data_IF_518244712613
#
_entry.id   IF_518244712613
#
_cell.length_a   1.000
_cell.length_b   1.000
_cell.length_c   1.000
_cell.angle_alpha   90.00
_cell.angle_beta   90.00
_cell.angle_gamma   90.00
#
_symmetry.space_group_name_H-M   'P 1'
#
loop_
_entity.id
_entity.type
_entity.pdbx_description
1 polymer ?
#
# COMPACT_ATOMS: atom_id res chain seq x y z
N UNK A 1 36.82 23.27 -24.50
CA UNK A 1 36.02 24.23 -23.29
C UNK A 1 34.80 23.48 -24.22
N UNK A 2 34.56 22.11 -23.23
CA UNK A 2 33.11 21.55 -23.29
C UNK A 2 31.96 22.75 -23.00
N UNK A 3 31.30 22.95 -23.71
CA UNK A 3 30.18 23.92 -23.09
C UNK A 3 29.20 23.35 -21.41
N UNK A 4 28.99 23.97 -20.95
CA UNK A 4 28.18 23.34 -19.73
C UNK A 4 27.17 22.68 -20.12
N UNK A 5 26.60 23.53 -20.96
CA UNK A 5 25.20 23.37 -21.68
C UNK A 5 25.15 21.61 -22.25
N UNK A 6 26.06 21.31 -23.37
CA UNK A 6 26.16 20.09 -23.67
C UNK A 6 25.92 18.96 -22.69
N UNK A 7 27.01 19.41 -21.75
CA UNK A 7 27.19 18.17 -20.97
C UNK A 7 25.81 17.78 -20.18
N UNK A 8 25.12 18.95 -19.46
CA UNK A 8 24.24 19.27 -18.97
C UNK A 8 22.79 18.42 -19.79
N UNK A 9 23.08 19.26 -20.98
CA UNK A 9 21.90 18.40 -21.84
C UNK A 9 22.32 16.47 -22.16
N UNK A 10 23.37 16.17 -22.00
CA UNK A 10 23.85 14.96 -22.83
C UNK A 10 23.14 14.05 -21.82
N UNK A 11 23.70 15.01 -19.93
CA UNK A 11 23.32 13.75 -18.92
C UNK A 11 21.84 13.85 -18.92
N UNK A 12 21.51 14.77 -18.85
CA UNK A 12 19.66 14.75 -19.50
C UNK A 12 18.97 13.84 -19.76
N UNK A 13 19.38 13.58 -21.11
CA UNK A 13 19.30 12.61 -22.30
C UNK A 13 19.51 11.49 -21.56
N UNK A 14 20.29 10.80 -21.12
CA UNK A 14 20.95 9.95 -20.20
C UNK A 14 19.87 9.25 -19.25
N UNK A 15 19.66 10.22 -18.47
CA UNK A 15 18.73 10.30 -17.07
C UNK A 15 17.04 10.25 -17.72
N UNK A 16 16.58 10.35 -18.76
CA UNK A 16 15.62 10.27 -19.32
C UNK A 16 15.65 8.71 -20.38
N UNK A 17 16.45 8.74 -20.94
CA UNK A 17 16.34 7.26 -21.45
C UNK A 17 16.26 6.01 -20.26
N UNK A 18 17.04 6.49 -19.17
CA UNK A 18 17.31 5.69 -18.08
C UNK A 18 15.52 5.18 -17.46
N UNK A 19 14.93 6.29 -17.13
CA UNK A 19 13.63 6.47 -16.86
C UNK A 19 12.83 5.71 -17.37
N UNK A 20 12.60 6.14 -18.97
CA UNK A 20 12.34 5.14 -20.21
C UNK A 20 12.47 3.72 -20.20
N UNK A 21 13.50 3.28 -19.68
CA UNK A 21 13.81 1.81 -19.85
C UNK A 21 13.69 0.80 -18.32
N UNK A 22 12.19 1.60 -17.16
CA UNK A 22 11.46 1.09 -16.58
C UNK A 22 12.52 -0.31 -15.63
N UNK A 23 13.64 0.08 -14.91
CA UNK A 23 13.81 -1.18 -13.79
C UNK A 23 12.33 -0.67 -12.65
N UNK A 24 11.72 -1.68 -11.89
CA UNK A 24 10.66 -1.60 -10.97
C UNK A 24 11.25 -1.04 -9.28
N UNK A 25 12.45 -0.60 -9.33
CA UNK A 25 13.01 -0.70 -7.87
C UNK A 25 12.65 0.75 -7.54
N UNK A 26 12.13 1.12 -6.75
CA UNK A 26 11.02 2.35 -6.32
C UNK A 26 12.32 3.23 -5.67
N UNK A 27 13.43 2.45 -5.13
CA UNK A 27 14.38 3.51 -4.42
C UNK A 27 15.68 3.98 -5.67
N UNK A 28 15.38 3.29 -6.72
CA UNK A 28 16.26 3.84 -7.96
C UNK A 28 15.27 5.01 -8.99
N UNK A 29 13.66 4.51 -8.80
CA UNK A 29 13.15 6.06 -9.21
C UNK A 29 13.36 7.20 -8.50
N UNK A 30 13.05 7.13 -6.89
CA UNK A 30 13.46 8.50 -5.89
C UNK A 30 14.54 8.86 -6.47
N UNK A 31 16.16 8.45 -6.68
CA UNK A 31 17.44 8.60 -6.89
C UNK A 31 16.86 9.39 -8.07
N UNK A 32 16.45 8.88 -9.39
CA UNK A 32 16.79 9.27 -10.79
C UNK A 32 15.64 10.26 -10.52
N UNK A 33 14.73 10.58 -9.71
CA UNK A 33 13.41 11.72 -9.95
C UNK A 33 14.49 13.38 -9.48
N UNK A 34 15.23 12.55 -7.95
CA UNK A 34 16.39 13.81 -7.42
C UNK A 34 17.40 14.16 -8.25
N UNK A 35 17.73 13.75 -9.16
CA UNK A 35 18.84 13.98 -9.61
C UNK A 35 18.16 14.59 -11.54
N UNK A 36 16.85 14.47 -11.70
CA UNK A 36 16.15 14.97 -12.64
C UNK A 36 15.50 16.26 -12.11
N UNK A 37 15.12 16.47 -10.48
CA UNK A 37 14.97 17.72 -10.18
C UNK A 37 16.00 18.54 -9.96
N UNK A 38 16.98 18.16 -9.81
CA UNK A 38 18.28 18.89 -9.28
C UNK A 38 19.08 19.66 -10.70
N UNK A 39 18.85 18.74 -11.75
CA UNK A 39 18.66 18.88 -13.11
C UNK A 39 18.12 20.04 -14.10
N UNK A 40 16.78 20.44 -13.56
CA UNK A 40 15.76 21.11 -14.43
C UNK A 40 14.86 22.21 -13.29
N UNK A 41 16.21 22.91 -12.85
CA UNK A 41 15.45 24.25 -12.07
C UNK A 41 14.69 25.00 -13.00
N UNK A 42 13.95 25.92 -11.80
CA UNK A 42 12.92 26.90 -11.86
C UNK A 42 11.90 27.35 -13.28
N UNK A 43 12.87 27.49 -14.36
CA UNK A 43 12.45 27.92 -15.41
C UNK A 43 11.50 27.18 -16.37
N UNK A 44 11.50 25.87 -16.41
CA UNK A 44 10.56 25.07 -17.29
C UNK A 44 9.56 24.82 -16.65
N UNK A 45 8.76 24.88 -15.56
CA UNK A 45 7.61 24.48 -14.96
C UNK A 45 6.49 24.98 -16.37
N UNK A 46 6.60 25.93 -17.06
CA UNK A 46 5.48 26.96 -17.90
C UNK A 46 6.03 25.91 -19.19
N UNK A 47 7.09 25.14 -19.61
CA UNK A 47 7.31 24.75 -20.70
C UNK A 47 6.50 23.44 -20.96
N UNK A 48 6.84 22.56 -19.94
CA UNK A 48 6.34 20.83 -19.76
C UNK A 48 5.33 20.47 -19.15
N UNK A 49 3.55 20.45 -19.14
CA UNK A 49 2.82 20.44 -18.56
C UNK A 49 2.75 18.94 -17.76
N UNK A 50 3.67 17.68 -18.65
CA UNK A 50 3.44 16.75 -17.94
C UNK A 50 4.18 16.37 -16.86
N UNK A 51 5.53 16.94 -16.62
CA UNK A 51 6.28 16.93 -15.56
C UNK A 51 5.39 18.28 -14.02
N UNK A 52 4.68 19.03 -14.19
CA UNK A 52 3.85 19.79 -13.53
C UNK A 52 2.84 18.96 -13.12
N UNK A 53 2.32 17.78 -13.88
CA UNK A 53 1.15 16.79 -13.61
C UNK A 53 1.75 15.92 -12.06
N UNK A 54 3.37 15.16 -12.67
CA UNK A 54 3.96 14.42 -11.91
C UNK A 54 4.62 14.51 -10.57
N UNK A 55 4.78 15.92 -10.80
CA UNK A 55 5.28 16.71 -9.37
C UNK A 55 4.13 17.26 -8.40
N UNK A 56 3.04 17.42 -9.06
CA UNK A 56 1.83 17.38 -8.18
C UNK A 56 1.22 16.17 -7.91
N UNK A 57 1.02 15.24 -8.45
CA UNK A 57 1.41 13.85 -7.79
C UNK A 57 1.97 13.21 -6.71
N UNK A 58 3.38 13.61 -6.89
CA UNK A 58 4.17 13.41 -6.30
C UNK A 58 4.00 14.14 -4.31
N UNK A 59 3.80 15.73 -4.59
CA UNK A 59 3.59 16.70 -3.67
C UNK A 59 2.27 15.65 -2.61
N UNK A 60 1.02 15.16 -3.85
CA UNK A 60 -0.41 14.65 -3.03
C UNK A 60 0.26 13.87 -2.38
N UNK A 61 1.27 12.72 -2.80
CA UNK A 61 1.53 11.17 -1.97
C UNK A 61 2.20 11.69 -0.72
N UNK A 62 3.11 12.73 -0.97
CA UNK A 62 4.12 12.97 0.20
C UNK A 62 3.39 13.56 1.42
N UNK A 63 2.40 14.34 0.58
CA UNK A 63 1.49 15.14 1.97
C UNK A 63 0.58 14.20 2.54
N UNK A 64 -0.05 12.79 1.77
CA UNK A 64 -0.82 11.63 2.81
C UNK A 64 -0.19 11.32 3.19
N UNK A 65 1.16 10.56 2.87
CA UNK A 65 2.67 10.24 3.45
C UNK A 65 2.84 10.80 5.37
N UNK A 66 3.02 12.20 4.57
CA UNK A 66 3.02 12.91 6.13
C UNK A 66 1.75 12.80 6.94
N UNK A 67 0.85 13.35 6.63
CA UNK A 67 -0.51 13.34 7.04
C UNK A 67 -0.94 11.27 7.85
N UNK A 68 -0.63 10.93 7.26
CA UNK A 68 -0.40 9.41 8.01
C UNK A 68 0.40 9.14 9.16
N UNK A 69 1.72 9.86 8.55
CA UNK A 69 2.82 9.57 9.90
C UNK A 69 2.51 10.44 11.25
N UNK A 70 1.85 11.53 11.25
CA UNK A 70 1.33 12.32 11.92
C UNK A 70 0.48 11.81 12.60
N UNK A 71 -0.46 11.06 11.77
CA UNK A 71 -1.77 10.17 12.21
C UNK A 71 -1.30 9.37 13.36
N UNK A 72 -0.50 8.97 13.13
CA UNK A 72 -0.05 7.79 13.57
C UNK A 72 0.98 8.23 14.92
N UNK A 73 1.56 9.20 14.83
CA UNK A 73 2.14 9.66 16.19
C UNK A 73 1.43 10.59 17.23
N UNK A 74 0.32 11.20 16.60
CA UNK A 74 -0.65 11.98 17.34
C UNK A 74 -1.35 10.58 17.76
N UNK A 75 -1.93 9.45 17.54
CA UNK A 75 -2.72 8.05 17.86
C UNK A 75 -1.67 7.64 18.99
N UNK A 76 -0.11 8.04 19.05
CA UNK A 76 0.80 7.45 19.75
C UNK A 76 0.59 8.46 20.88
N UNK A 77 0.44 9.60 20.70
CA UNK A 77 0.42 10.63 22.07
C UNK A 77 -0.28 10.43 22.58
N UNK A 78 -1.51 10.14 21.99
CA UNK A 78 -3.27 10.52 23.02
C UNK A 78 -3.63 8.62 23.35
N UNK A 79 -3.75 8.47 24.63
CA UNK A 79 -4.86 7.18 24.86
C UNK A 79 -6.08 7.06 23.93
N UNK A 80 -5.99 6.03 23.64
CA UNK A 80 -8.22 5.63 23.02
C UNK A 80 -8.58 5.70 23.84
N UNK A 81 -9.53 5.45 23.67
CA UNK A 81 -10.99 5.20 24.85
C UNK A 81 -10.98 3.27 24.69
N UNK A 82 -10.07 2.80 23.75
CA UNK A 82 -10.79 1.20 23.73
C UNK A 82 -9.24 0.60 24.20
N UNK A 83 -10.03 -0.29 25.36
CA UNK A 83 -9.31 -1.54 25.94
C UNK A 83 -8.15 -2.03 25.28
N UNK A 84 -8.85 -2.12 24.51
CA UNK A 84 -7.85 -3.61 23.26
C UNK A 84 -6.67 -3.09 22.47
N UNK A 85 -6.70 -1.50 22.67
CA UNK A 85 -4.90 -0.73 22.36
C UNK A 85 -4.21 0.05 23.67
N UNK A 86 -4.64 -0.63 24.91
CA UNK A 86 -3.52 -0.22 25.70
C UNK A 86 -2.43 -0.86 25.52
N UNK A 87 -1.38 0.00 25.51
CA UNK A 87 -0.08 0.34 25.52
C UNK A 87 0.51 -0.68 26.70
N UNK A 88 1.56 -1.15 26.89
CA UNK A 88 2.81 -1.39 27.54
C UNK A 88 3.86 -1.24 27.39
N UNK A 89 4.17 0.13 28.17
CA UNK A 89 5.72 0.62 27.54
C UNK A 89 7.20 -0.13 28.40
N UNK A 90 6.97 -0.94 27.42
CA UNK A 90 8.78 -2.03 27.57
C UNK A 90 9.68 -1.03 27.65
N UNK A 91 10.96 -1.80 28.36
CA UNK A 91 12.36 -1.23 27.91
C UNK A 91 12.64 -1.62 27.24
N UNK A 92 13.04 -1.78 26.41
CA UNK A 92 13.95 -2.37 25.31
C UNK A 92 15.04 -2.98 25.88
N UNK A 93 16.16 -3.83 25.21
CA UNK A 93 16.86 -4.37 25.70
C UNK A 93 18.39 -2.79 25.51
N UNK A 94 18.29 -1.95 24.64
CA UNK A 94 19.07 -0.76 25.12
C UNK A 94 18.57 0.22 26.02
N UNK A 95 17.85 0.01 26.86
CA UNK A 95 17.08 0.60 27.79
C UNK A 95 16.28 2.06 26.94
N UNK A 96 15.71 1.82 25.88
CA UNK A 96 15.30 2.79 25.52
C UNK A 96 13.78 2.86 25.53
N UNK A 97 12.91 3.45 25.82
CA UNK A 97 11.53 3.35 26.03
C UNK A 97 10.94 2.92 24.68
N UNK A 98 10.35 1.33 24.59
CA UNK A 98 9.69 0.97 23.50
C UNK A 98 8.03 0.95 23.61
N UNK A 99 7.32 1.15 23.04
CA UNK A 99 5.85 1.62 23.26
C UNK A 99 5.26 0.28 22.09
N UNK A 100 5.11 -0.84 22.54
CA UNK A 100 4.52 -2.06 21.69
C UNK A 100 3.22 -2.38 22.08
N UNK A 101 2.40 -2.07 20.71
CA UNK A 101 1.17 -2.26 20.86
C UNK A 101 0.80 -4.09 21.29
N UNK A 102 -0.15 -3.63 22.46
CA UNK A 102 -0.41 -5.26 22.83
C UNK A 102 -1.21 -5.90 22.16
N UNK A 103 -0.77 -6.40 21.07
CA UNK A 103 -1.50 -7.54 20.61
C UNK A 103 -1.68 -9.00 21.45
N UNK A 104 -3.15 -8.64 22.13
CA UNK A 104 -2.94 -10.02 22.93
C UNK A 104 -3.86 -10.88 21.90
N UNK A 105 -3.43 -11.93 21.95
CA UNK A 105 -4.01 -13.02 20.93
C UNK A 105 -4.63 -14.00 21.39
N UNK A 106 -5.66 -13.43 22.35
CA UNK A 106 -6.72 -14.41 22.94
C UNK A 106 -7.43 -15.14 22.20
N UNK A 107 -7.49 -16.37 22.94
CA UNK A 107 -8.20 -17.54 22.43
C UNK A 107 -9.47 -17.42 21.77
N UNK A 108 -10.21 -15.81 22.39
CA UNK A 108 -11.69 -15.59 21.82
C UNK A 108 -11.23 -15.09 20.75
N UNK A 109 -10.06 -14.45 20.40
CA UNK A 109 -9.96 -13.87 19.34
C UNK A 109 -9.48 -14.42 18.05
N UNK A 110 -8.67 -15.76 18.36
CA UNK A 110 -8.49 -16.87 18.00
C UNK A 110 -9.85 -17.64 17.07
N UNK A 111 -10.80 -17.99 18.18
CA UNK A 111 -12.30 -18.44 18.11
C UNK A 111 -12.80 -17.53 16.71
N UNK A 112 -12.99 -16.44 17.11
CA UNK A 112 -13.37 -15.18 16.16
C UNK A 112 -13.34 -14.78 15.18
N UNK A 113 -11.85 -15.02 14.89
CA UNK A 113 -11.42 -15.17 13.89
C UNK A 113 -11.25 -16.52 12.92
N UNK A 114 -11.57 -17.48 13.55
CA UNK A 114 -11.54 -19.23 13.11
C UNK A 114 -13.21 -19.17 11.94
N UNK A 115 -13.89 -18.43 13.24
CA UNK A 115 -15.68 -18.29 12.48
C UNK A 115 -15.78 -17.75 11.23
N UNK A 116 -15.37 -16.76 11.69
CA UNK A 116 -15.22 -15.62 10.24
C UNK A 116 -15.01 -16.27 9.15
N UNK A 117 -13.75 -16.81 9.23
CA UNK A 117 -12.93 -17.65 8.00
C UNK A 117 -13.95 -18.88 7.28
N UNK A 118 -14.39 -19.57 8.04
CA UNK A 118 -15.19 -20.53 8.18
C UNK A 118 -16.76 -19.87 7.55
N UNK A 119 -17.14 -19.08 7.81
CA UNK A 119 -18.38 -18.02 7.76
C UNK A 119 -17.99 -17.54 6.15
N UNK A 120 -16.67 -17.01 5.80
CA UNK A 120 -16.48 -16.41 4.46
C UNK A 120 -16.10 -17.67 3.63
N UNK A 121 -15.22 -18.94 4.06
CA UNK A 121 -15.41 -19.64 2.72
C UNK A 121 -16.97 -20.54 2.29
N UNK A 122 -17.94 -20.71 3.62
CA UNK A 122 -18.66 -21.19 3.00
C UNK A 122 -19.68 -20.28 2.39
N UNK A 123 -19.44 -19.09 2.36
CA UNK A 123 -20.14 -17.72 1.32
C UNK A 123 -19.16 -18.68 -0.11
N UNK A 124 -17.91 -18.10 0.19
CA UNK A 124 -17.39 -18.32 -0.83
C UNK A 124 -17.46 -19.57 -1.90
N UNK A 125 -17.82 -20.58 -1.38
CA UNK A 125 -18.22 -21.73 -2.13
C UNK A 125 -19.89 -21.72 -2.60
N UNK A 126 -20.54 -21.14 -2.70
CA UNK A 126 -21.83 -20.41 -3.06
C UNK A 126 -21.58 -19.73 -4.04
N UNK A 127 -20.43 -18.97 -4.57
CA UNK A 127 -20.33 -18.34 -5.80
C UNK A 127 -19.47 -19.44 -6.66
N UNK A 128 -19.42 -20.35 -6.83
CA UNK A 128 -19.51 -21.74 -7.48
C UNK A 128 -17.35 -22.44 -7.67
N UNK A 129 -17.15 -23.15 -8.37
CA UNK A 129 -16.11 -23.84 -8.22
C UNK A 129 -14.80 -22.71 -7.63
N UNK A 130 -14.78 -21.22 -8.51
CA UNK A 130 -13.63 -20.46 -8.24
C UNK A 130 -13.57 -19.87 -6.99
N UNK A 131 -15.32 -20.12 -5.84
CA UNK A 131 -14.80 -19.02 -5.08
C UNK A 131 -14.33 -18.52 -4.12
N UNK A 132 -14.15 -20.33 -3.57
CA UNK A 132 -13.02 -20.82 -2.28
C UNK A 132 -11.96 -19.92 -2.95
N UNK A 133 -11.17 -20.04 -4.11
CA UNK A 133 -9.62 -19.77 -4.46
C UNK A 133 -9.62 -18.10 -4.81
N UNK A 134 -10.99 -17.60 -4.89
CA UNK A 134 -11.06 -16.46 -5.32
C UNK A 134 -10.84 -15.70 -3.78
N UNK A 135 -11.27 -16.94 -2.56
CA UNK A 135 -11.11 -16.18 -1.36
C UNK A 135 -9.81 -16.28 -0.51
N UNK A 136 -9.19 -17.69 -0.90
CA UNK A 136 -7.81 -17.66 -0.60
C UNK A 136 -6.68 -16.88 -1.49
N UNK A 137 -6.90 -16.52 -2.51
CA UNK A 137 -6.15 -15.39 -2.85
C UNK A 137 -6.06 -13.67 -2.63
N UNK A 138 -7.23 -14.01 -1.85
CA UNK A 138 -7.39 -12.42 -1.24
C UNK A 138 -6.76 -12.63 0.36
N UNK A 139 -6.81 -13.71 0.75
CA UNK A 139 -5.97 -13.84 2.10
C UNK A 139 -4.68 -13.96 1.75
N UNK A 140 -3.67 -14.62 0.54
CA UNK A 140 -2.58 -14.58 0.31
C UNK A 140 -2.11 -13.06 -0.69
N UNK A 141 -2.39 -12.70 -0.27
CA UNK A 141 -2.60 -10.66 -0.91
C UNK A 141 -2.10 -10.75 -2.56
N UNK A 142 -2.86 -12.40 -3.32
CA UNK A 142 -2.62 -12.18 -4.87
C UNK A 142 -3.32 -10.73 -5.36
N UNK A 143 -2.72 -10.34 -6.79
CA UNK A 143 -3.90 -9.40 -7.45
C UNK A 143 -4.70 -10.23 -8.12
N UNK A 144 -5.55 -9.59 -8.85
CA UNK A 144 -7.18 -9.75 -9.59
C UNK A 144 -6.54 -10.60 -10.64
N UNK A 145 -5.63 -10.34 -11.11
CA UNK A 145 -5.02 -10.84 -12.73
C UNK A 145 -4.27 -12.14 -12.01
N UNK A 146 -3.38 -12.52 -11.19
CA UNK A 146 -3.12 -13.62 -10.31
C UNK A 146 -3.46 -14.75 -10.10
N UNK A 147 -4.71 -13.92 -9.29
CA UNK A 147 -5.68 -15.09 -8.51
C UNK A 147 -6.67 -15.45 -10.15
N UNK A 148 -6.86 -14.88 -11.17
CA UNK A 148 -7.54 -15.05 -12.30
C UNK A 148 -6.77 -16.45 -12.89
N UNK A 149 -5.39 -16.13 -12.93
CA UNK A 149 -4.77 -17.16 -13.69
C UNK A 149 -4.66 -19.22 -12.47
N UNK A 150 -4.67 -18.25 -11.03
CA UNK A 150 -5.01 -19.54 -10.34
C UNK A 150 -5.88 -20.07 -10.15
N UNK A 151 -7.02 -19.62 -10.33
CA UNK A 151 -8.48 -19.96 -10.28
C UNK A 151 -9.00 -20.39 -12.29
N UNK A 152 -8.39 -20.35 -12.74
CA UNK A 152 -8.64 -20.72 -14.43
C UNK A 152 -10.05 -19.70 -14.88
N UNK A 153 -10.28 -19.05 -14.10
CA UNK A 153 -11.45 -17.59 -14.67
C UNK A 153 -10.89 -16.53 -14.95
N UNK A 154 -11.67 -15.78 -15.78
CA UNK A 154 -11.64 -14.70 -16.17
C UNK A 154 -11.25 -13.54 -15.02
N UNK A 155 -10.97 -12.44 -15.30
CA UNK A 155 -10.74 -11.32 -14.09
C UNK A 155 -11.57 -10.88 -13.89
N UNK A 156 -12.59 -10.49 -15.44
CA UNK A 156 -14.01 -9.89 -14.55
C UNK A 156 -15.03 -10.97 -13.32
N UNK A 157 -14.96 -12.10 -13.62
CA UNK A 157 -15.29 -12.90 -12.78
C UNK A 157 -14.57 -12.85 -11.81
N UNK A 158 -13.30 -12.81 -11.24
CA UNK A 158 -12.53 -12.51 -9.88
C UNK A 158 -12.73 -11.99 -9.21
N UNK A 159 -13.19 -10.49 -10.42
CA UNK A 159 -13.77 -9.13 -9.33
C UNK A 159 -14.84 -9.22 -9.24
N UNK A 160 -16.06 -9.97 -9.81
CA UNK A 160 -17.13 -10.29 -9.07
C UNK A 160 -17.39 -10.92 -7.67
N UNK A 161 -16.50 -12.03 -7.90
CA UNK A 161 -16.71 -12.71 -6.61
C UNK A 161 -15.93 -12.23 -5.63
N UNK A 162 -14.65 -11.83 -5.58
CA UNK A 162 -14.23 -11.01 -4.23
C UNK A 162 -15.13 -9.47 -3.95
N UNK A 163 -15.66 -8.89 -4.46
CA UNK A 163 -16.83 -7.86 -4.55
C UNK A 163 -17.35 -8.76 -3.72
N UNK A 164 -18.44 -9.74 -4.16
CA UNK A 164 -19.21 -10.41 -3.28
C UNK A 164 -18.86 -10.86 -1.97
N UNK A 165 -17.63 -11.11 -1.86
CA UNK A 165 -16.88 -11.74 -0.27
C UNK A 165 -16.94 -10.93 0.18
N UNK A 166 -16.47 -9.46 -0.25
CA UNK A 166 -15.78 -7.66 0.83
C UNK A 166 -17.27 -7.62 1.16
N UNK A 167 -17.97 -7.53 0.06
CA UNK A 167 -19.92 -7.23 0.67
C UNK A 167 -20.49 -8.60 1.87
N UNK A 168 -20.12 -9.09 1.67
CA UNK A 168 -20.44 -10.51 3.09
C UNK A 168 -19.96 -10.15 3.85
N UNK A 169 -18.20 -10.21 3.80
CA UNK A 169 -17.43 -9.41 5.22
C UNK A 169 -17.74 -8.46 5.63
N UNK A 170 -18.47 -7.33 5.24
CA UNK A 170 -18.85 -6.30 5.58
C UNK A 170 -20.35 -6.71 6.58
N UNK A 171 -21.39 -7.50 5.99
CA UNK A 171 -22.61 -7.53 7.00
C UNK A 171 -21.78 -8.16 8.16
N UNK A 172 -20.74 -8.98 8.44
CA UNK A 172 -20.80 -9.45 9.17
C UNK A 172 -20.21 -8.70 10.27
N UNK A 173 -19.34 -8.28 9.96
CA UNK A 173 -18.52 -6.83 10.71
C UNK A 173 -19.35 -6.12 11.38
N UNK A 174 -20.80 -5.58 10.50
CA UNK A 174 -21.96 -4.46 10.81
C UNK A 174 -22.69 -5.37 11.94
N UNK A 175 -22.84 -6.26 11.78
CA UNK A 175 -23.44 -7.08 12.72
C UNK A 175 -23.01 -7.02 14.42
N UNK A 176 -21.60 -7.80 14.00
CA UNK A 176 -21.15 -7.69 14.84
C UNK A 176 -20.52 -6.24 15.91
N UNK A 177 -21.25 -5.49 15.60
CA UNK A 177 -20.84 -3.68 16.53
C UNK A 177 -22.26 -3.37 17.02
#
# INVERSE_FOLDING_TARGET
MLQLDDVRFETMRRLHDMNKARPWDSEYLDVLDTALSLTLGEERVVENPDQLCRNVIRDARRTIRRSQATSRENAARRPLADASRRRVLAVSFDGAPAAEMVTYDTPEARALVTETVRELAAFASTLGPHGVGCLQGMLDMMTVPESAQHTGVSVATVERARRAVRNHARTLICFAA
#
